data_IF_310934664822
#
_entry.id   IF_310934664822
#
_cell.length_a   1.000
_cell.length_b   1.000
_cell.length_c   1.000
_cell.angle_alpha   90.00
_cell.angle_beta   90.00
_cell.angle_gamma   90.00
#
_symmetry.space_group_name_H-M   'P 1'
#
loop_
_entity.id
_entity.type
_entity.pdbx_description
1 polymer ?
#
# COMPACT_ATOMS: atom_id res chain seq x y z
N UNK A 1 -28.19 -19.82 13.29
CA UNK A 1 -27.37 -20.90 13.08
C UNK A 1 -26.36 -20.40 11.84
N UNK A 2 -25.15 -20.26 11.90
CA UNK A 2 -24.45 -19.24 10.89
C UNK A 2 -24.25 -20.95 9.93
N UNK A 3 -24.16 -20.19 8.08
CA UNK A 3 -24.15 -21.47 7.38
C UNK A 3 -22.43 -21.60 7.30
N UNK A 4 -22.20 -23.19 7.38
CA UNK A 4 -20.48 -23.41 6.98
C UNK A 4 -20.54 -23.51 5.12
N UNK A 5 -19.93 -22.86 4.68
CA UNK A 5 -19.65 -23.26 3.22
C UNK A 5 -19.00 -24.47 3.29
N UNK A 6 -19.49 -25.45 1.91
CA UNK A 6 -19.17 -26.74 2.09
C UNK A 6 -18.47 -27.09 1.24
N UNK A 7 -16.93 -25.99 0.89
CA UNK A 7 -15.83 -26.09 0.64
C UNK A 7 -14.80 -26.03 1.53
N UNK A 8 -13.83 -26.63 2.06
CA UNK A 8 -12.32 -26.35 2.77
C UNK A 8 -12.17 -25.89 2.14
N UNK A 9 -10.73 -24.87 2.53
CA UNK A 9 -9.37 -24.32 1.68
C UNK A 9 -8.25 -24.40 2.50
N UNK A 10 -7.32 -24.67 2.35
CA UNK A 10 -5.87 -24.62 2.58
C UNK A 10 -5.42 -23.58 3.33
N UNK A 11 -5.82 -22.50 2.40
CA UNK A 11 -4.76 -21.23 2.90
C UNK A 11 -5.93 -20.27 2.34
N UNK A 12 -6.55 -19.45 3.57
CA UNK A 12 -7.30 -18.15 3.18
C UNK A 12 -7.05 -16.74 3.20
N UNK A 13 -6.63 -15.81 2.39
CA UNK A 13 -5.96 -14.57 2.20
C UNK A 13 -6.96 -13.90 2.39
N UNK A 14 -7.08 -12.66 3.14
CA UNK A 14 -7.85 -11.60 3.63
C UNK A 14 -7.38 -10.32 3.02
N UNK A 15 -8.08 -9.48 2.42
CA UNK A 15 -7.17 -8.67 1.62
C UNK A 15 -6.62 -8.42 0.11
N UNK A 16 -7.81 -7.91 -0.59
CA UNK A 16 -6.77 -7.65 -2.13
C UNK A 16 -6.22 -6.59 -2.38
N UNK A 17 -5.31 -5.97 -1.56
CA UNK A 17 -4.07 -5.09 -2.31
C UNK A 17 -2.75 -6.08 -1.82
N UNK A 18 -1.63 -5.43 -2.23
CA UNK A 18 -0.27 -5.87 -2.65
C UNK A 18 -0.20 -6.88 -1.96
N UNK A 19 0.09 -6.62 -0.92
CA UNK A 19 0.09 -7.84 0.18
C UNK A 19 -0.51 -9.40 0.34
N UNK A 20 -2.14 -9.37 -0.07
CA UNK A 20 -2.73 -10.34 -0.38
C UNK A 20 -2.56 -11.17 -2.06
N UNK A 21 -2.58 -9.68 -2.83
CA UNK A 21 -2.31 -10.55 -4.33
C UNK A 21 -1.13 -11.31 -4.41
N UNK A 22 -0.16 -11.55 -3.27
CA UNK A 22 1.37 -11.88 -3.72
C UNK A 22 1.15 -12.98 -2.76
N UNK A 23 1.01 -12.86 -1.48
CA UNK A 23 0.30 -14.36 -0.93
C UNK A 23 -0.51 -15.54 -1.23
N UNK A 24 -1.71 -14.32 -1.86
CA UNK A 24 -2.60 -15.95 -2.71
C UNK A 24 -2.02 -16.33 -4.19
N UNK A 25 -1.36 -15.84 -4.87
CA UNK A 25 -0.36 -16.21 -5.90
C UNK A 25 0.52 -16.94 -5.91
N UNK A 26 1.61 -16.69 -4.24
CA UNK A 26 2.31 -17.80 -3.83
C UNK A 26 1.41 -19.01 -3.37
N UNK A 27 1.00 -18.83 -2.35
CA UNK A 27 0.04 -20.20 -2.14
C UNK A 27 -0.78 -21.34 -3.05
N UNK A 28 -1.59 -20.61 -4.10
CA UNK A 28 -1.91 -21.23 -5.09
C UNK A 28 -0.94 -21.58 -6.27
N UNK A 29 0.55 -20.55 -6.67
CA UNK A 29 1.39 -21.91 -7.25
C UNK A 29 2.40 -22.67 -6.49
N UNK A 30 2.20 -22.82 -5.47
CA UNK A 30 2.95 -23.48 -4.15
C UNK A 30 1.45 -25.09 -4.70
N UNK A 31 1.11 -25.03 -5.29
CA UNK A 31 -0.72 -26.37 -5.04
C UNK A 31 -1.43 -25.98 -4.07
N UNK A 32 -1.23 -24.90 -3.00
CA UNK A 32 -2.40 -25.27 -1.97
C UNK A 32 -3.88 -24.45 -2.33
N UNK A 33 -4.78 -25.16 -2.07
CA UNK A 33 -6.08 -24.83 -2.00
C UNK A 33 -6.34 -23.37 -1.72
N UNK A 34 -6.59 -22.16 -2.31
CA UNK A 34 -6.41 -20.97 -1.75
C UNK A 34 -7.91 -19.97 -2.02
N UNK A 35 -7.65 -19.40 -1.02
CA UNK A 35 -8.94 -18.59 -1.32
C UNK A 35 -8.92 -16.94 -1.12
N UNK A 36 -9.23 -15.96 -1.94
CA UNK A 36 -8.55 -14.96 -1.42
C UNK A 36 -10.14 -13.71 -1.86
N UNK A 37 -10.15 -13.09 -0.32
CA UNK A 37 -11.44 -12.86 0.57
C UNK A 37 -10.93 -11.10 0.38
N UNK A 38 -11.88 -10.17 -0.37
CA UNK A 38 -11.73 -8.99 -0.67
C UNK A 38 -13.28 -8.56 -0.92
N UNK A 39 -13.22 -6.99 -0.36
CA UNK A 39 -14.55 -6.52 -0.17
C UNK A 39 -15.03 -6.14 -1.45
N UNK A 40 -14.34 -5.70 -2.84
CA UNK A 40 -14.55 -5.48 -3.69
C UNK A 40 -13.17 -5.92 -5.13
N UNK A 41 -14.00 -7.02 -5.79
CA UNK A 41 -12.64 -7.65 -6.94
C UNK A 41 -12.06 -6.15 -8.15
N UNK A 42 -13.16 -5.33 -7.82
CA UNK A 42 -12.65 -4.59 -9.42
C UNK A 42 -11.99 -3.35 -8.11
N UNK A 43 -11.29 -3.57 -7.04
CA UNK A 43 -10.03 -2.68 -6.21
C UNK A 43 -9.36 -3.96 -6.05
N UNK A 44 -8.79 -4.81 -6.46
CA UNK A 44 -7.88 -5.89 -6.70
C UNK A 44 -6.47 -5.20 -7.07
N UNK A 45 -5.57 -4.65 -6.19
CA UNK A 45 -4.44 -4.21 -6.96
C UNK A 45 -4.01 -2.93 -6.67
N UNK A 46 -5.23 -2.17 -6.38
CA UNK A 46 -5.58 -0.83 -6.18
C UNK A 46 -4.57 0.42 -5.43
N UNK A 47 -3.64 0.76 -6.14
CA UNK A 47 -3.12 1.86 -5.61
C UNK A 47 -3.72 2.78 -5.02
N UNK A 48 -3.82 3.02 -3.98
CA UNK A 48 -4.24 4.44 -3.18
C UNK A 48 -3.77 5.37 -3.11
N UNK A 49 -2.51 5.26 -2.45
CA UNK A 49 -1.47 6.87 -2.53
C UNK A 49 -1.01 6.93 -3.77
N UNK A 50 0.67 7.13 -4.04
CA UNK A 50 1.34 7.35 -5.04
C UNK A 50 1.08 6.48 -6.10
N UNK A 51 1.09 7.01 -7.87
CA UNK A 51 0.97 5.80 -8.54
C UNK A 51 2.23 5.71 -8.92
N UNK A 52 3.06 4.71 -8.35
CA UNK A 52 4.83 4.65 -8.42
C UNK A 52 4.83 3.72 -8.22
N UNK A 53 5.44 2.81 -8.31
CA UNK A 53 6.30 1.58 -7.82
C UNK A 53 7.97 1.53 -7.68
N UNK A 54 8.51 1.69 -6.88
CA UNK A 54 9.89 1.33 -6.87
C UNK A 54 10.49 2.64 -6.08
N UNK A 55 11.90 2.38 -6.08
CA UNK A 55 12.68 3.65 -5.25
C UNK A 55 13.72 3.24 -4.54
N UNK A 56 14.81 3.83 -3.78
CA UNK A 56 15.76 2.99 -2.83
C UNK A 56 15.43 2.57 -2.01
N UNK A 57 15.89 0.90 -1.98
CA UNK A 57 15.20 0.50 -0.96
C UNK A 57 13.93 -0.71 -1.74
N UNK A 58 13.18 0.46 -2.15
CA UNK A 58 12.07 -0.53 -2.34
C UNK A 58 12.21 -1.27 -3.77
N UNK A 59 12.64 -1.02 -4.48
CA UNK A 59 13.08 -1.89 -6.11
C UNK A 59 13.58 -2.96 -6.01
N UNK A 60 14.43 -2.54 -4.66
CA UNK A 60 15.16 -3.81 -3.95
C UNK A 60 14.28 -5.36 -3.78
N UNK A 61 13.88 -4.92 -3.01
CA UNK A 61 12.55 -6.07 -2.94
C UNK A 61 11.60 -5.89 -3.75
N UNK A 62 10.92 -5.18 -4.31
CA UNK A 62 10.07 -5.75 -5.85
C UNK A 62 11.45 -6.83 -6.53
N UNK A 63 12.24 -6.72 -6.83
CA UNK A 63 13.42 -7.81 -7.87
C UNK A 63 13.22 -8.82 -7.32
N UNK A 64 13.49 -8.98 -5.79
CA UNK A 64 13.49 -10.27 -5.03
C UNK A 64 12.29 -11.01 -5.38
N UNK A 65 11.25 -10.25 -5.22
CA UNK A 65 9.70 -10.32 -5.31
C UNK A 65 9.35 -11.14 -6.81
N UNK A 66 9.86 -10.71 -7.43
CA UNK A 66 9.93 -11.05 -9.00
C UNK A 66 10.84 -12.41 -9.46
N UNK A 67 11.65 -12.25 -8.55
CA UNK A 67 12.70 -13.81 -8.66
C UNK A 67 12.36 -14.72 -8.05
N UNK A 68 11.08 -14.53 -7.15
CA UNK A 68 10.52 -15.75 -6.46
C UNK A 68 8.89 -16.17 -6.81
N UNK A 69 8.92 -15.62 -8.60
CA UNK A 69 7.57 -15.51 -9.34
C UNK A 69 6.84 -14.53 -9.19
N UNK A 70 6.60 -13.45 -8.51
CA UNK A 70 5.80 -12.53 -8.02
C UNK A 70 5.29 -11.66 -9.12
N UNK A 71 4.36 -11.27 -8.68
CA UNK A 71 3.11 -9.88 -9.47
C UNK A 71 3.57 -8.34 -9.97
N UNK A 72 4.17 -8.10 -8.70
CA UNK A 72 4.13 -7.01 -8.63
C UNK A 72 5.08 -6.01 -9.74
N UNK A 73 6.59 -6.19 -10.20
CA UNK A 73 7.16 -6.16 -11.05
C UNK A 73 7.16 -6.43 -12.39
N UNK A 74 5.92 -7.42 -12.88
CA UNK A 74 5.04 -8.08 -14.39
C UNK A 74 4.22 -6.85 -14.33
N UNK A 75 3.25 -6.83 -13.52
CA UNK A 75 2.13 -5.57 -13.20
C UNK A 75 2.65 -4.30 -13.59
N UNK A 76 4.03 -4.32 -13.18
CA UNK A 76 4.42 -2.78 -13.04
C UNK A 76 5.09 -2.44 -14.83
N UNK A 77 5.60 -3.24 -15.22
CA UNK A 77 5.99 -3.14 -16.82
C UNK A 77 5.10 -2.45 -17.49
N UNK A 78 3.89 -3.86 -17.51
CA UNK A 78 2.32 -3.32 -18.73
C UNK A 78 2.10 -2.41 -18.19
N UNK A 79 2.16 -1.63 -17.03
CA UNK A 79 1.30 -0.43 -16.63
C UNK A 79 2.49 0.88 -16.64
N UNK A 80 3.45 0.85 -16.52
CA UNK A 80 4.17 1.77 -16.03
C UNK A 80 4.25 2.62 -17.43
N UNK A 81 4.44 4.16 -16.93
CA UNK A 81 4.31 4.64 -18.19
C UNK A 81 5.46 5.71 -17.95
N UNK A 82 6.39 5.65 -16.87
CA UNK A 82 7.41 6.71 -16.91
C UNK A 82 8.29 5.32 -15.99
N UNK A 83 9.50 5.75 -16.82
CA UNK A 83 10.50 4.39 -15.87
C UNK A 83 12.23 5.77 -15.51
N UNK A 84 12.84 5.27 -14.42
CA UNK A 84 13.77 5.72 -13.98
C UNK A 84 14.70 5.23 -13.19
N UNK A 85 15.82 5.33 -13.31
CA UNK A 85 16.92 4.76 -12.34
C UNK A 85 17.30 5.97 -11.67
N UNK A 86 16.58 5.39 -10.19
CA UNK A 86 17.56 6.96 -8.98
C UNK A 86 18.54 6.30 -8.78
N UNK A 87 19.57 7.44 -8.43
CA UNK A 87 20.89 7.71 -8.02
C UNK A 87 21.78 6.64 -8.88
N UNK A 88 21.46 6.55 -10.30
CA UNK A 88 22.67 6.36 -11.51
C UNK A 88 23.91 6.66 -11.46
N UNK A 89 24.58 7.71 -10.83
CA UNK A 89 25.63 8.20 -10.69
C UNK A 89 26.58 7.49 -9.90
N UNK A 90 25.77 6.81 -8.50
CA UNK A 90 26.01 5.91 -7.34
C UNK A 90 26.12 4.50 -7.82
N UNK A 91 26.88 3.87 -6.95
CA UNK A 91 27.27 2.23 -6.78
C UNK A 91 25.80 1.92 -7.07
N UNK A 92 25.97 0.51 -7.48
CA UNK A 92 25.09 -0.24 -8.10
C UNK A 92 24.02 -0.83 -6.37
N UNK A 93 24.48 -0.98 -5.35
CA UNK A 93 23.80 -0.86 -4.15
C UNK A 93 22.54 -0.27 -3.97
N UNK A 94 22.93 1.06 -4.29
CA UNK A 94 21.75 2.44 -4.13
C UNK A 94 21.53 2.47 -5.87
N UNK A 95 21.75 2.00 -6.64
CA UNK A 95 20.80 2.10 -7.60
C UNK A 95 19.10 1.64 -7.38
N UNK A 96 18.58 2.58 -8.16
CA UNK A 96 16.68 2.04 -8.02
C UNK A 96 16.28 2.36 -9.53
N UNK A 97 15.31 1.81 -9.41
CA UNK A 97 14.61 1.24 -10.45
C UNK A 97 13.17 2.54 -9.78
N UNK A 98 12.04 3.01 -10.25
CA UNK A 98 11.23 3.32 -10.81
C UNK A 98 10.41 3.76 -11.23
N UNK A 99 8.98 3.47 -11.01
CA UNK A 99 7.93 3.24 -12.48
C UNK A 99 7.53 4.26 -11.78
N UNK A 100 6.61 5.11 -12.92
CA UNK A 100 5.26 5.95 -12.88
C UNK A 100 4.33 5.06 -13.52
N UNK A 101 3.07 4.42 -12.86
CA UNK A 101 2.04 3.63 -13.20
C UNK A 101 0.82 4.56 -13.68
N UNK A 102 0.20 3.73 -15.13
CA UNK A 102 -1.43 4.13 -14.99
C UNK A 102 -1.98 2.71 -14.00
N UNK A 103 -2.69 3.30 -12.68
CA UNK A 103 -3.45 2.88 -12.30
C UNK A 103 -4.56 1.79 -12.69
N UNK A 104 -5.19 2.59 -13.91
CA UNK A 104 -6.06 1.48 -14.68
C UNK A 104 -5.47 0.63 -15.07
N UNK A 105 -4.27 0.70 -15.75
CA UNK A 105 -3.73 -0.58 -16.33
C UNK A 105 -2.72 -1.67 -15.13
N UNK A 106 -2.58 -0.80 -13.75
CA UNK A 106 -2.36 -2.13 -13.04
C UNK A 106 -3.19 -2.63 -12.83
N UNK A 107 -4.32 -2.03 -12.34
CA UNK A 107 -5.35 -2.79 -11.48
C UNK A 107 -5.87 -4.19 -12.57
N UNK A 108 -6.02 -3.40 -14.10
CA UNK A 108 -6.22 -4.72 -15.08
C UNK A 108 -5.44 -5.72 -15.10
N UNK A 109 -4.11 -5.38 -15.19
CA UNK A 109 -2.90 -6.51 -15.04
C UNK A 109 -2.82 -7.36 -13.54
N UNK A 110 -3.02 -6.76 -12.72
CA UNK A 110 -3.33 -7.67 -11.48
C UNK A 110 -4.74 -8.59 -11.21
N UNK A 111 -5.92 -7.84 -11.61
CA UNK A 111 -7.01 -8.49 -12.31
C UNK A 111 -6.56 -9.77 -13.05
N UNK A 112 -6.65 -9.35 -14.09
CA UNK A 112 -5.91 -10.79 -15.04
C UNK A 112 -5.30 -11.52 -14.80
N UNK A 113 -4.00 -11.85 -13.75
CA UNK A 113 -3.26 -12.47 -13.02
C UNK A 113 -3.51 -13.27 -12.32
N UNK A 114 -4.60 -12.60 -11.79
CA UNK A 114 -4.79 -13.41 -10.31
C UNK A 114 -5.94 -14.53 -10.83
N UNK A 115 -7.02 -13.93 -11.64
CA UNK A 115 -7.83 -14.89 -11.86
C UNK A 115 -7.39 -16.11 -13.23
N UNK A 116 -6.31 -15.97 -13.52
CA UNK A 116 -5.71 -16.86 -14.40
C UNK A 116 -4.31 -17.66 -13.60
N UNK A 117 -4.83 -17.65 -12.38
CA UNK A 117 -4.24 -18.53 -11.16
C UNK A 117 -4.79 -20.01 -11.02
N UNK A 118 -4.29 -20.92 -10.98
CA UNK A 118 -4.83 -22.50 -11.12
C UNK A 118 -5.01 -22.46 -9.55
N UNK A 119 -5.56 -23.39 -8.63
CA UNK A 119 -5.98 -23.44 -7.40
C UNK A 119 -6.51 -21.96 -6.27
N UNK A 120 -6.76 -21.07 -7.19
CA UNK A 120 -7.10 -19.94 -6.12
C UNK A 120 -8.75 -19.86 -6.78
N UNK A 121 -9.28 -19.46 -5.76
CA UNK A 121 -10.49 -19.11 -6.09
C UNK A 121 -10.92 -17.84 -4.79
N UNK A 122 -11.77 -16.67 -5.69
CA UNK A 122 -11.89 -15.08 -5.46
C UNK A 122 -13.61 -15.27 -4.74
N UNK A 123 -13.53 -14.35 -3.53
CA UNK A 123 -14.99 -14.09 -3.07
C UNK A 123 -14.83 -12.79 -2.53
N UNK A 124 -16.05 -12.02 -3.02
CA UNK A 124 -16.07 -10.47 -3.34
C UNK A 124 -17.19 -10.09 -1.59
N UNK A 125 -16.55 -10.24 -0.82
CA UNK A 125 -17.34 -9.69 0.65
C UNK A 125 -16.52 -9.71 1.73
N UNK A 126 -16.59 -8.74 2.57
CA UNK A 126 -16.12 -8.18 4.07
C UNK A 126 -15.75 -9.65 5.11
N UNK A 127 -14.81 -9.92 5.41
CA UNK A 127 -14.07 -10.48 6.73
C UNK A 127 -14.53 -9.89 7.83
N UNK A 128 -15.79 -10.54 9.12
CA UNK A 128 -15.74 -9.62 9.86
C UNK A 128 -15.09 -10.00 11.52
N UNK A 129 -14.93 -11.47 11.28
CA UNK A 129 -14.19 -12.00 12.15
C UNK A 129 -13.32 -13.30 12.47
N UNK A 130 -12.17 -13.72 13.09
CA UNK A 130 -12.04 -14.88 12.53
C UNK A 130 -12.68 -16.46 13.44
N UNK A 131 -12.30 -17.23 12.62
CA UNK A 131 -12.94 -18.36 13.00
C UNK A 131 -11.62 -19.36 13.93
N UNK A 132 -11.98 -19.49 15.47
CA UNK A 132 -11.05 -20.33 15.79
C UNK A 132 -11.64 -21.61 16.41
N UNK A 133 -10.81 -23.08 16.23
CA UNK A 133 -10.93 -24.03 16.76
C UNK A 133 -10.16 -24.19 17.78
N UNK A 134 -10.37 -24.78 18.68
CA UNK A 134 -9.00 -25.34 19.70
C UNK A 134 -8.29 -24.46 20.17
N UNK A 135 -8.58 -22.60 20.49
CA UNK A 135 -7.51 -21.61 20.20
C UNK A 135 -6.39 -21.37 19.26
N UNK A 136 -6.90 -22.19 18.14
CA UNK A 136 -5.85 -21.79 16.97
C UNK A 136 -7.13 -21.12 15.52
N UNK A 137 -6.56 -20.37 14.90
CA UNK A 137 -7.18 -19.89 14.03
C UNK A 137 -7.75 -21.04 12.25
N UNK A 138 -8.78 -21.37 12.66
CA UNK A 138 -9.07 -21.94 11.36
C UNK A 138 -9.76 -21.65 10.39
N UNK A 139 -10.09 -20.73 10.12
CA UNK A 139 -10.93 -19.64 9.04
C UNK A 139 -11.57 -18.31 9.64
N UNK A 140 -12.12 -18.24 8.52
CA UNK A 140 -13.01 -17.05 8.72
C UNK A 140 -14.92 -16.84 9.07
N UNK A 141 -15.41 -15.95 9.17
CA UNK A 141 -16.56 -15.15 8.87
C UNK A 141 -16.58 -14.26 8.37
N UNK A 142 -17.25 -14.48 7.46
CA UNK A 142 -18.17 -13.09 6.62
C UNK A 142 -18.94 -12.22 7.06
N UNK A 143 -19.44 -11.32 6.21
CA UNK A 143 -20.46 -9.84 6.92
C UNK A 143 -21.78 -11.22 6.32
N UNK A 144 -21.62 -11.71 5.91
CA UNK A 144 -23.06 -12.21 5.63
C UNK A 144 -23.44 -13.76 6.55
N UNK A 145 -22.79 -13.69 7.48
CA UNK A 145 -23.06 -14.81 8.38
C UNK A 145 -22.60 -16.30 7.93
N UNK A 146 -21.77 -16.20 6.71
CA UNK A 146 -21.23 -17.57 6.10
C UNK A 146 -19.34 -17.85 7.11
N UNK A 147 -19.22 -19.06 7.69
CA UNK A 147 -18.02 -18.80 7.77
C UNK A 147 -17.50 -20.26 6.95
N UNK A 148 -16.02 -19.96 6.73
CA UNK A 148 -15.22 -20.50 5.98
C UNK A 148 -14.26 -21.07 6.18
N UNK A 149 -13.59 -22.54 6.31
CA UNK A 149 -12.52 -23.37 7.27
C UNK A 149 -11.40 -22.68 6.25
N UNK A 150 -10.21 -23.05 6.76
CA UNK A 150 -8.92 -23.10 6.47
C UNK A 150 -8.05 -23.66 7.30
N UNK A 151 -6.88 -24.27 6.93
CA UNK A 151 -5.95 -24.51 7.94
C UNK A 151 -4.99 -23.44 8.15
N UNK A 152 -4.69 -22.72 7.56
CA UNK A 152 -4.40 -20.96 7.56
C UNK A 152 -4.96 -19.68 7.36
N UNK A 153 -4.29 -18.69 7.66
CA UNK A 153 -5.26 -17.54 7.79
C UNK A 153 -4.18 -16.96 7.17
N UNK A 154 -3.89 -15.61 6.34
CA UNK A 154 -2.91 -14.32 6.09
C UNK A 154 -3.56 -13.16 6.17
N UNK A 155 -3.60 -12.40 6.92
CA UNK A 155 -4.43 -11.19 7.20
C UNK A 155 -3.90 -9.98 6.27
N UNK A 156 -4.13 -9.44 5.46
CA UNK A 156 -3.94 -8.25 4.42
C UNK A 156 -4.73 -7.00 4.70
N UNK A 157 -5.23 -6.60 5.22
CA UNK A 157 -6.22 -5.67 5.81
C UNK A 157 -5.62 -4.36 5.67
N UNK A 158 -4.54 -3.82 5.31
CA UNK A 158 -4.33 -2.51 4.92
C UNK A 158 -4.56 -1.17 5.84
N UNK A 159 -4.79 -0.61 5.36
CA UNK A 159 -5.53 0.80 6.57
C UNK A 159 -6.93 0.44 6.33
N UNK A 160 -7.54 -0.64 6.21
CA UNK A 160 -8.99 -0.54 6.52
C UNK A 160 -9.39 -1.24 7.73
N UNK A 161 -8.73 -1.22 8.86
CA UNK A 161 -9.44 -2.28 10.23
C UNK A 161 -9.19 -1.14 11.15
N UNK A 162 -10.46 -0.51 11.29
CA UNK A 162 -10.92 0.50 12.56
C UNK A 162 -10.49 2.05 11.50
N UNK A 163 -10.66 1.71 10.13
CA UNK A 163 -10.12 3.08 9.59
C UNK A 163 -10.89 4.46 9.66
N UNK A 164 -9.92 5.10 9.49
CA UNK A 164 -11.01 6.35 9.29
C UNK A 164 -10.33 7.35 8.96
N UNK A 165 -10.83 8.30 7.85
CA UNK A 165 -10.28 8.86 6.83
C UNK A 165 -10.79 11.00 7.76
N UNK A 166 -10.15 11.55 7.59
CA UNK A 166 -9.78 13.02 8.29
C UNK A 166 -9.72 14.38 6.79
N UNK A 167 -10.63 14.92 6.75
CA UNK A 167 -10.09 16.45 6.17
C UNK A 167 -10.57 17.15 6.82
N UNK A 168 -9.23 18.35 7.85
CA UNK A 168 -10.14 19.02 8.35
C UNK A 168 -10.99 18.20 10.02
N UNK A 169 -11.52 18.86 10.12
CA UNK A 169 -11.93 18.67 11.22
C UNK A 169 -13.53 17.37 11.09
N UNK A 170 -13.50 17.41 9.61
CA UNK A 170 -14.32 16.58 9.13
C UNK A 170 -14.04 15.13 9.38
N UNK A 171 -14.25 14.21 9.64
CA UNK A 171 -13.87 12.90 9.68
C UNK A 171 -15.18 11.92 9.51
N UNK A 172 -14.92 10.13 8.90
CA UNK A 172 -15.80 9.47 8.48
C UNK A 172 -15.43 8.03 8.60
N UNK A 173 -15.54 6.69 8.74
CA UNK A 173 -15.71 5.47 8.46
C UNK A 173 -14.60 4.87 7.21
N UNK A 174 -13.81 4.69 7.17
CA UNK A 174 -13.29 4.19 5.71
C UNK A 174 -12.13 3.06 5.81
N UNK A 175 -11.75 3.07 4.76
CA UNK A 175 -10.29 1.83 4.69
C UNK A 175 -9.68 3.10 4.00
N UNK A 176 -10.07 4.01 2.76
CA UNK A 176 -10.09 4.81 2.14
C UNK A 176 -11.25 6.09 1.41
N UNK A 177 -10.67 6.44 0.55
CA UNK A 177 -11.78 7.23 -0.03
C UNK A 177 -12.71 6.53 -1.34
N UNK A 178 -14.11 6.27 -0.61
CA UNK A 178 -15.13 5.71 -1.64
C UNK A 178 -15.02 4.18 -1.07
N UNK A 179 -13.82 3.59 0.11
CA UNK A 179 -14.18 2.42 0.17
C UNK A 179 -14.60 2.57 1.90
N UNK A 180 -15.55 1.23 2.48
CA UNK A 180 -15.89 1.11 3.59
C UNK A 180 -14.63 0.45 4.79
N UNK A 181 -14.74 1.27 5.93
CA UNK A 181 -13.98 0.36 7.03
C UNK A 181 -14.24 -1.04 7.55
N UNK A 182 -13.45 -2.03 7.57
CA UNK A 182 -13.56 -3.07 8.33
C UNK A 182 -13.62 -3.10 10.06
N UNK A 183 -14.36 -2.26 10.55
CA UNK A 183 -15.29 -1.97 11.87
C UNK A 183 -15.17 -3.37 12.62
N UNK A 184 -15.71 -4.52 11.95
CA UNK A 184 -16.33 -5.86 12.81
C UNK A 184 -15.19 -6.55 13.16
N UNK A 185 -14.32 -6.71 12.27
CA UNK A 185 -13.17 -7.64 12.02
C UNK A 185 -11.74 -6.82 12.95
N UNK A 186 -11.62 -5.61 13.13
CA UNK A 186 -11.04 -4.26 14.24
C UNK A 186 -11.16 -4.72 15.28
N UNK A 187 -12.77 -4.49 15.56
CA UNK A 187 -13.60 -5.32 17.31
C UNK A 187 -12.87 -6.78 17.63
N UNK A 188 -13.18 -7.61 16.78
CA UNK A 188 -13.01 -8.83 16.56
C UNK A 188 -11.49 -9.45 17.05
N UNK A 189 -10.65 -8.89 16.37
CA UNK A 189 -8.92 -8.94 16.84
C UNK A 189 -8.41 -8.14 17.83
N UNK A 190 -9.68 -7.26 18.06
CA UNK A 190 -8.81 -6.21 19.50
C UNK A 190 -9.58 -7.32 20.35
N UNK A 191 -10.40 -7.81 20.23
CA UNK A 191 -11.16 -8.74 21.59
C UNK A 191 -10.71 -10.32 21.78
N UNK A 192 -9.88 -10.55 20.36
CA UNK A 192 -8.78 -11.56 20.94
C UNK A 192 -7.87 -11.23 21.71
N UNK A 193 -7.33 -9.77 21.59
CA UNK A 193 -6.18 -9.46 22.60
C UNK A 193 -5.20 -9.48 21.91
N UNK A 194 -4.77 -9.40 20.18
CA UNK A 194 -4.05 -8.74 19.51
C UNK A 194 -3.59 -7.50 20.03
N UNK A 195 -2.20 -7.48 20.55
CA UNK A 195 -1.64 -6.33 20.79
C UNK A 195 -1.53 -5.17 19.13
N UNK A 196 -2.57 -4.58 19.65
CA UNK A 196 -2.95 -3.40 18.21
C UNK A 196 -2.13 -1.67 19.26
N UNK A 197 -2.12 -0.50 17.63
CA UNK A 197 -1.70 0.69 17.73
C UNK A 197 -2.28 1.28 16.86
N UNK A 198 -2.09 2.60 16.59
CA UNK A 198 -2.75 3.01 15.64
C UNK A 198 -1.44 4.16 14.91
N UNK A 199 -1.67 3.97 13.44
CA UNK A 199 -0.87 4.75 12.52
C UNK A 199 -1.76 5.93 12.06
N UNK A 200 -0.96 6.82 11.09
CA UNK A 200 -1.64 7.61 10.61
C UNK A 200 -0.97 7.78 8.97
N UNK A 201 -1.54 7.89 7.98
CA UNK A 201 -1.00 7.98 6.47
C UNK A 201 -1.52 9.24 5.93
N UNK A 202 -1.60 9.77 4.57
CA UNK A 202 -1.89 10.82 4.33
C UNK A 202 -1.84 10.49 2.81
N UNK A 203 -2.50 11.69 1.92
CA UNK A 203 -2.44 11.44 0.40
C UNK A 203 -2.90 12.86 -0.50
N UNK A 204 -2.47 13.65 -0.84
CA UNK A 204 -2.59 14.74 -1.25
C UNK A 204 -4.37 15.04 -2.63
N UNK A 205 -4.33 16.15 -2.79
CA UNK A 205 -5.39 16.27 -3.33
C UNK A 205 -5.09 15.33 -4.87
N UNK A 206 -6.54 15.11 -5.44
CA UNK A 206 -6.16 14.90 -6.82
C UNK A 206 -6.27 16.32 -7.71
N UNK A 207 -5.76 16.36 -9.09
CA UNK A 207 -5.78 17.52 -9.97
C UNK A 207 -6.16 17.08 -10.84
N UNK A 208 -7.24 17.91 -11.72
CA UNK A 208 -7.85 17.49 -13.14
C UNK A 208 -6.58 18.35 -13.91
N UNK A 209 -6.15 17.33 -14.70
CA UNK A 209 -4.55 17.49 -15.48
C UNK A 209 -5.03 18.49 -16.75
N UNK A 210 -6.09 18.46 -17.13
CA UNK A 210 -7.14 19.72 -18.21
C UNK A 210 -6.88 21.42 -17.77
N UNK A 211 -6.40 21.51 -15.87
CA UNK A 211 -6.82 22.89 -15.99
C UNK A 211 -5.61 23.26 -15.14
N UNK A 212 -4.28 22.05 -14.94
CA UNK A 212 -2.79 22.98 -15.21
C UNK A 212 -2.46 23.32 -16.24
N UNK A 213 -1.38 24.38 -15.95
CA UNK A 213 -0.93 25.07 -17.11
C UNK A 213 0.88 24.59 -16.96
N UNK A 214 0.93 23.50 -17.60
CA UNK A 214 1.76 22.56 -17.95
C UNK A 214 3.17 23.75 -18.71
N UNK A 215 2.78 24.95 -19.13
CA UNK A 215 3.97 25.97 -19.80
C UNK A 215 4.84 26.24 -18.23
N UNK A 216 3.95 26.53 -17.19
CA UNK A 216 5.50 27.23 -16.18
C UNK A 216 6.12 25.83 -15.92
N UNK A 217 5.62 25.01 -15.65
CA UNK A 217 5.81 23.45 -15.07
C UNK A 217 7.60 23.03 -15.68
N UNK A 218 8.11 22.09 -15.11
CA UNK A 218 9.17 21.48 -15.73
C UNK A 218 9.05 20.13 -16.17
N UNK A 219 9.61 19.80 -17.58
CA UNK A 219 8.76 18.71 -18.20
C UNK A 219 10.12 17.82 -17.71
N UNK A 220 9.65 16.49 -17.42
CA UNK A 220 11.08 15.61 -16.89
C UNK A 220 10.60 14.55 -17.63
N UNK A 221 11.44 13.91 -18.53
CA UNK A 221 11.22 12.14 -18.87
C UNK A 221 11.75 11.60 -18.54
N UNK A 222 11.23 9.94 -18.80
CA UNK A 222 12.07 8.54 -17.97
C UNK A 222 13.35 8.59 -19.10
N UNK A 223 13.93 7.41 -18.71
CA UNK A 223 15.02 7.31 -19.10
C UNK A 223 14.63 6.28 -20.18
N UNK A 224 15.46 6.82 -21.18
CA UNK A 224 15.90 5.95 -22.88
C UNK A 224 16.57 5.15 -22.89
N UNK A 225 17.82 5.02 -22.60
CA UNK A 225 18.81 4.56 -22.93
C UNK A 225 19.75 3.92 -21.76
N UNK A 226 19.73 3.08 -21.39
CA UNK A 226 19.05 1.73 -21.18
C UNK A 226 17.32 2.34 -20.68
N UNK A 227 16.16 1.64 -21.41
CA UNK A 227 14.82 1.47 -20.83
C UNK A 227 14.63 0.29 -19.64
N UNK A 228 14.85 1.44 -18.47
CA UNK A 228 14.89 0.09 -17.42
C UNK A 228 13.31 -0.63 -17.42
N UNK A 229 14.06 -1.98 -16.66
CA UNK A 229 12.29 -2.73 -16.74
C UNK A 229 12.51 -3.51 -15.30
N UNK A 230 11.69 -3.83 -14.97
CA UNK A 230 11.24 -4.32 -13.52
C UNK A 230 11.87 -6.05 -13.52
N UNK A 231 10.59 -6.40 -14.29
CA UNK A 231 10.67 -7.85 -14.26
C UNK A 231 12.32 -8.39 -14.80
N UNK A 232 12.78 -9.21 -14.39
CA UNK A 232 13.87 -10.23 -14.73
C UNK A 232 13.37 -10.78 -16.43
N UNK A 233 11.89 -10.64 -16.20
CA UNK A 233 11.36 -11.91 -17.40
C UNK A 233 10.35 -10.47 -18.09
N UNK A 234 10.89 -9.62 -17.97
CA UNK A 234 10.18 -8.16 -18.38
C UNK A 234 10.72 -7.80 -20.00
N UNK A 235 10.29 -7.19 -20.82
CA UNK A 235 11.09 -6.28 -21.92
C UNK A 235 10.53 -4.61 -21.74
N UNK A 236 10.98 -3.53 -22.62
CA UNK A 236 11.05 -2.55 -22.88
C UNK A 236 9.76 -2.40 -23.79
N UNK A 237 8.93 -3.31 -24.69
CA UNK A 237 8.12 -3.70 -25.43
C UNK A 237 6.68 -4.16 -24.94
N UNK A 238 6.39 -4.22 -23.55
CA UNK A 238 6.04 -4.25 -23.02
C UNK A 238 5.17 -3.24 -21.85
N UNK A 239 6.21 -2.11 -22.37
CA UNK A 239 5.72 -0.92 -21.71
C UNK A 239 4.71 -0.12 -22.56
N UNK A 240 3.63 0.25 -21.99
CA UNK A 240 2.67 1.13 -22.50
C UNK A 240 3.42 2.67 -22.71
N UNK A 241 2.59 3.64 -23.98
CA UNK A 241 2.64 4.69 -24.25
C UNK A 241 3.47 5.99 -23.18
N UNK A 242 4.95 5.70 -23.19
CA UNK A 242 5.61 6.75 -21.91
C UNK A 242 4.90 8.14 -22.24
N UNK A 243 5.03 8.89 -20.84
CA UNK A 243 4.76 10.35 -20.84
C UNK A 243 5.72 10.90 -19.62
N UNK A 244 5.84 12.04 -19.80
CA UNK A 244 6.27 13.05 -18.42
C UNK A 244 5.75 13.06 -17.68
N UNK A 245 6.68 13.21 -16.51
CA UNK A 245 6.22 13.75 -15.55
C UNK A 245 6.25 15.48 -15.29
N UNK A 246 5.87 16.13 -14.85
CA UNK A 246 6.18 17.60 -14.56
C UNK A 246 6.61 18.13 -13.27
N UNK A 247 7.21 18.89 -13.05
CA UNK A 247 7.83 19.50 -11.93
C UNK A 247 7.44 21.12 -11.39
N UNK A 248 7.02 21.38 -10.25
CA UNK A 248 6.97 22.59 -9.85
C UNK A 248 7.27 22.69 -8.49
N UNK A 249 6.70 23.59 -7.99
CA UNK A 249 7.83 23.89 -6.70
C UNK A 249 6.22 24.45 -5.42
N UNK A 250 6.32 24.38 -4.38
CA UNK A 250 6.01 25.46 -3.43
C UNK A 250 6.64 26.59 -3.11
N UNK A 251 5.85 27.46 -2.69
CA UNK A 251 6.69 29.13 -2.67
C UNK A 251 6.45 29.51 -1.24
N UNK A 252 6.73 30.88 -0.60
CA UNK A 252 6.70 31.04 0.59
C UNK A 252 5.08 31.36 0.73
N UNK A 253 4.38 31.90 0.24
CA UNK A 253 2.82 31.96 -0.04
C UNK A 253 1.99 30.79 0.18
N UNK A 254 2.73 29.41 -0.28
CA UNK A 254 2.35 28.20 0.03
C UNK A 254 1.88 28.19 1.41
N UNK A 255 3.56 28.13 1.92
CA UNK A 255 3.96 28.05 2.97
C UNK A 255 3.32 28.94 4.54
N UNK A 256 2.37 30.13 4.04
CA UNK A 256 1.66 30.99 4.52
C UNK A 256 0.43 30.51 4.99
N UNK A 257 0.04 29.93 3.56
CA UNK A 257 -1.46 29.43 3.66
C UNK A 257 -1.66 28.00 4.63
N UNK A 258 -0.86 27.62 4.50
CA UNK A 258 -0.68 26.02 4.93
C UNK A 258 -0.26 26.51 6.60
N UNK A 259 0.55 27.41 7.17
CA UNK A 259 0.69 27.53 8.42
C UNK A 259 -0.45 28.04 9.38
N UNK A 260 -1.08 28.85 8.38
CA UNK A 260 -2.55 29.67 9.13
C UNK A 260 -3.70 28.28 8.82
N UNK A 261 -3.51 27.21 8.71
CA UNK A 261 -4.57 26.51 8.81
C UNK A 261 -3.67 25.34 9.65
N UNK A 262 -3.05 25.70 10.44
CA UNK A 262 -2.20 24.42 10.97
C UNK A 262 -3.16 24.55 12.30
N UNK A 263 -3.85 24.93 13.45
CA UNK A 263 -4.51 25.48 13.97
C UNK A 263 -6.73 24.26 13.84
N UNK A 264 -6.36 24.69 12.69
CA UNK A 264 -7.80 23.50 12.06
C UNK A 264 -6.93 21.80 11.14
N UNK A 265 -5.87 21.78 11.39
CA UNK A 265 -5.04 20.27 11.18
C UNK A 265 -5.21 19.35 12.20
N UNK A 266 -6.14 17.95 11.71
CA UNK A 266 -6.62 17.16 12.70
C UNK A 266 -5.28 16.74 13.10
N UNK A 267 -4.10 16.94 12.69
CA UNK A 267 -2.70 15.97 13.23
C UNK A 267 -2.24 17.02 14.49
N UNK A 268 -2.18 18.33 14.08
CA UNK A 268 -2.12 19.64 14.85
C UNK A 268 -2.82 19.70 15.70
N UNK A 269 -3.82 19.41 16.33
CA UNK A 269 -5.18 19.55 17.02
C UNK A 269 -5.25 18.40 17.99
N UNK A 270 -4.37 16.92 17.97
CA UNK A 270 -4.61 16.35 18.27
C UNK A 270 -5.74 15.68 18.51
N UNK A 271 -6.56 15.13 17.16
CA UNK A 271 -7.80 14.80 16.81
C UNK A 271 -7.75 13.55 15.95
N UNK A 272 -6.30 13.32 15.29
CA UNK A 272 -5.55 11.99 15.02
C UNK A 272 -4.40 11.32 15.91
N UNK A 273 -4.36 10.39 16.93
CA UNK A 273 -4.29 10.10 17.86
C UNK A 273 -2.97 8.84 16.94
N UNK A 274 -2.74 8.34 15.74
CA UNK A 274 -2.01 7.85 14.99
C UNK A 274 -0.56 8.61 14.79
N UNK A 275 0.94 7.63 15.25
CA UNK A 275 1.58 8.32 14.52
C UNK A 275 2.03 8.09 13.25
N UNK A 276 2.21 9.28 12.69
CA UNK A 276 2.71 9.17 11.35
C UNK A 276 4.55 8.66 10.83
N UNK A 277 3.82 7.32 10.00
CA UNK A 277 5.31 6.39 9.47
C UNK A 277 6.35 7.90 9.39
N UNK A 278 7.25 7.06 9.21
CA UNK A 278 8.45 7.56 8.70
C UNK A 278 9.09 8.19 7.53
N UNK A 279 8.54 7.64 6.52
CA UNK A 279 8.21 7.92 5.22
C UNK A 279 7.07 8.33 4.46
N UNK A 280 6.34 9.34 5.06
CA UNK A 280 5.02 9.63 4.38
C UNK A 280 4.34 10.86 5.46
N UNK A 281 5.83 11.62 5.25
CA UNK A 281 5.54 12.98 6.18
C UNK A 281 4.28 14.16 5.30
N UNK A 282 3.48 14.54 5.80
CA UNK A 282 2.47 15.06 5.68
C UNK A 282 3.26 16.75 5.15
N UNK A 283 2.50 17.80 3.97
CA UNK A 283 3.23 18.95 4.00
C UNK A 283 3.26 19.85 4.79
N UNK A 284 2.02 19.75 6.05
CA UNK A 284 2.63 20.51 7.27
C UNK A 284 3.40 19.77 7.95
N UNK A 285 4.02 18.47 8.27
CA UNK A 285 5.02 18.00 9.49
C UNK A 285 6.16 19.47 8.37
N UNK A 286 6.08 19.12 7.23
CA UNK A 286 7.52 19.47 6.49
C UNK A 286 7.44 21.67 6.43
N UNK A 287 6.84 21.52 6.70
CA UNK A 287 6.66 23.14 6.51
C UNK A 287 6.90 23.45 8.47
N UNK A 288 6.12 22.84 9.05
CA UNK A 288 6.62 23.03 10.69
C UNK A 288 8.02 22.68 10.73
N UNK A 289 8.78 21.32 10.48
CA UNK A 289 10.20 20.84 10.93
C UNK A 289 11.17 21.67 10.24
N UNK A 290 11.03 21.70 9.39
CA UNK A 290 11.86 22.27 8.35
C UNK A 290 11.71 23.69 7.50
N UNK A 291 11.41 24.56 8.45
CA UNK A 291 10.87 25.78 7.77
C UNK A 291 12.53 26.72 7.01
N UNK A 292 13.53 26.27 7.24
CA UNK A 292 14.73 26.95 6.92
C UNK A 292 14.96 26.46 5.66
N UNK A 293 14.96 25.22 4.95
CA UNK A 293 15.25 24.20 3.88
C UNK A 293 14.01 25.49 2.28
N UNK A 294 14.59 25.04 1.47
CA UNK A 294 14.23 25.37 0.32
C UNK A 294 12.64 24.84 0.02
N UNK A 295 11.69 25.39 -1.26
CA UNK A 295 10.68 25.13 -1.42
C UNK A 295 10.63 23.25 -1.61
N UNK A 296 9.76 22.34 -0.89
CA UNK A 296 9.72 21.11 -1.37
C UNK A 296 9.48 21.25 -2.94
N UNK A 297 9.65 20.33 -3.86
CA UNK A 297 8.97 19.69 -4.97
C UNK A 297 7.83 19.20 -4.94
N UNK A 298 7.23 19.23 -6.32
CA UNK A 298 5.62 18.85 -6.37
C UNK A 298 6.05 17.87 -7.64
N UNK A 299 5.93 16.60 -7.81
CA UNK A 299 5.83 15.92 -8.77
C UNK A 299 4.74 15.45 -9.27
N UNK A 300 4.06 16.40 -10.23
CA UNK A 300 3.00 16.02 -11.08
C UNK A 300 2.76 14.43 -11.73
N UNK A 301 2.24 13.87 -10.64
CA UNK A 301 2.25 12.06 -11.87
C UNK A 301 1.10 12.04 -12.47
N UNK A 302 0.66 11.87 -13.73
CA UNK A 302 -0.27 11.43 -14.46
C UNK A 302 -0.99 10.00 -13.55
N UNK A 303 -2.02 10.10 -13.39
CA UNK A 303 -2.75 8.83 -13.47
C UNK A 303 -4.22 8.76 -14.54
N UNK A 304 -4.04 8.49 -15.24
CA UNK A 304 -5.11 8.59 -16.39
C UNK A 304 -5.59 9.63 -17.01
N UNK A 305 -6.24 10.55 -16.21
CA UNK A 305 -6.51 11.91 -16.56
C UNK A 305 -6.49 13.38 -15.38
N UNK A 306 -6.47 12.17 -13.98
CA UNK A 306 -6.08 13.29 -13.17
C UNK A 306 -4.38 12.89 -12.62
N UNK A 307 -3.82 14.36 -11.83
CA UNK A 307 -2.25 14.25 -11.45
C UNK A 307 -2.66 14.11 -9.87
N UNK A 308 -1.60 13.24 -9.60
CA UNK A 308 -0.93 13.50 -8.40
C UNK A 308 -0.07 14.23 -8.04
N UNK A 309 0.37 14.89 -7.39
CA UNK A 309 0.98 16.21 -6.76
C UNK A 309 1.61 15.84 -5.64
N UNK A 310 2.55 14.56 -5.99
CA UNK A 310 3.33 14.00 -4.84
C UNK A 310 4.32 15.31 -4.05
N UNK A 311 4.57 15.01 -2.80
CA UNK A 311 4.49 15.39 -1.90
C UNK A 311 4.16 17.08 -0.97
N UNK A 312 3.14 16.74 -1.51
CA UNK A 312 1.85 17.68 -0.41
C UNK A 312 1.06 17.43 0.01
N UNK A 313 1.12 16.12 0.46
CA UNK A 313 0.27 15.50 1.11
C UNK A 313 -0.27 15.91 2.22
N UNK A 314 -1.80 15.80 2.51
CA UNK A 314 -2.14 16.88 3.64
C UNK A 314 -3.43 16.37 4.09
N UNK A 315 -3.80 16.83 5.42
CA UNK A 315 -5.00 16.43 6.30
C UNK A 315 -6.11 17.98 6.71
N UNK A 316 -5.21 19.28 6.42
CA UNK A 316 -5.59 20.59 5.98
C UNK A 316 -7.39 19.92 5.53
N UNK A 317 -7.83 21.37 5.71
CA UNK A 317 -9.45 21.86 5.46
C UNK A 317 -9.18 21.86 4.21
N UNK A 318 -10.49 21.86 2.90
CA UNK A 318 -10.61 22.07 2.08
C UNK A 318 -9.76 23.30 1.67
N UNK A 319 -11.07 24.30 2.32
CA UNK A 319 -10.68 25.99 1.96
C UNK A 319 -8.82 25.78 2.01
N UNK A 320 -8.07 25.66 2.91
CA UNK A 320 -7.02 25.87 3.01
C UNK A 320 -5.78 24.62 2.02
N UNK A 321 -6.46 23.62 1.39
CA UNK A 321 -5.93 22.85 0.45
C UNK A 321 -6.14 23.45 -0.93
N UNK A 322 -7.40 24.21 -0.97
CA UNK A 322 -7.71 25.23 -2.21
C UNK A 322 -7.18 26.09 -2.24
N UNK A 323 -6.26 27.18 -1.39
CA UNK A 323 -5.84 28.60 -1.15
C UNK A 323 -4.34 28.34 -1.65
N UNK A 324 -3.63 26.87 -0.46
CA UNK A 324 -1.98 26.66 -0.95
C UNK A 324 -2.07 26.01 -2.07
N UNK A 325 -2.76 25.18 -2.44
CA UNK A 325 -2.70 24.50 -4.10
C UNK A 325 -2.45 25.78 -5.17
N UNK A 326 -3.84 26.41 -4.88
CA UNK A 326 -3.94 27.83 -6.41
C UNK A 326 -2.71 28.80 -5.91
N UNK A 327 -1.69 28.87 -5.21
CA UNK A 327 -0.24 29.97 -4.84
C UNK A 327 0.55 28.78 -5.38
N UNK A 328 0.57 27.60 -5.72
CA UNK A 328 1.76 26.92 -6.63
C UNK A 328 1.99 26.56 -7.83
N UNK A 329 2.44 27.68 -8.46
CA UNK A 329 3.19 28.16 -9.96
C UNK A 329 2.30 26.50 -11.21
N UNK A 330 1.54 26.89 -11.74
CA UNK A 330 1.28 26.22 -12.75
C UNK A 330 -0.19 25.93 -12.43
N UNK A 331 -0.70 25.64 -10.88
CA UNK A 331 -1.57 24.94 -10.34
C UNK A 331 -2.45 26.16 -10.00
N UNK A 332 -2.33 27.73 -10.42
CA UNK A 332 -3.33 28.57 -10.35
C UNK A 332 -4.75 28.78 -10.08
N UNK A 333 -5.53 28.16 -11.23
CA UNK A 333 -6.84 28.01 -11.92
C UNK A 333 -7.11 26.25 -11.69
N UNK A 334 -6.09 25.45 -11.08
CA UNK A 334 -6.55 24.04 -11.44
C UNK A 334 -7.84 23.46 -10.18
N UNK A 335 -8.21 22.06 -10.74
CA UNK A 335 -9.80 22.09 -10.51
C UNK A 335 -9.17 20.81 -9.26
N UNK A 336 -9.41 20.95 -8.36
CA UNK A 336 -9.68 20.02 -7.12
C UNK A 336 -10.70 18.72 -7.22
N UNK A 337 -10.29 17.69 -8.33
CA UNK A 337 -11.30 16.61 -8.36
C UNK A 337 -11.80 15.88 -7.04
N UNK A 338 -10.48 15.71 -5.94
CA UNK A 338 -11.05 14.92 -4.76
C UNK A 338 -9.86 15.50 -3.95
N UNK A 339 -10.37 15.96 -2.37
CA UNK A 339 -9.27 16.67 -1.72
C UNK A 339 -8.18 15.77 -1.19
N UNK A 340 -7.16 16.10 -0.78
CA UNK A 340 -6.30 15.60 0.21
C UNK A 340 -7.17 14.77 1.35
N UNK A 341 -6.31 13.84 1.94
CA UNK A 341 -7.15 13.39 3.24
C UNK A 341 -5.94 12.29 4.10
N UNK A 342 -5.88 12.36 5.43
CA UNK A 342 -5.26 11.44 6.11
C UNK A 342 -6.37 10.34 6.61
N UNK A 343 -5.73 9.56 6.64
CA UNK A 343 -6.36 8.02 7.31
C UNK A 343 -5.45 7.38 8.06
N UNK A 344 -6.35 7.39 9.40
CA UNK A 344 -5.85 6.67 10.30
C UNK A 344 -6.35 5.13 10.30
N UNK A 345 -5.85 4.16 10.66
CA UNK A 345 -6.34 2.91 10.60
C UNK A 345 -5.26 1.98 11.86
N UNK A 346 -6.13 1.18 12.40
CA UNK A 346 -5.09 -0.03 13.59
C UNK A 346 -4.35 -0.79 12.78
N UNK A 347 -3.25 -1.33 12.93
CA UNK A 347 -2.13 -1.95 13.01
C UNK A 347 -1.50 -2.49 14.05
N UNK A 348 -0.96 -3.79 14.07
CA UNK A 348 0.07 -4.93 14.97
C UNK A 348 0.98 -4.63 14.93
N UNK A 349 1.24 -4.66 16.15
CA UNK A 349 3.42 -4.92 16.56
C UNK A 349 3.91 -5.66 16.05
N UNK A 350 4.60 -5.79 14.66
CA UNK A 350 5.25 -6.76 14.31
C UNK A 350 6.12 -7.56 14.90
N UNK A 351 6.75 -7.11 16.19
CA UNK A 351 7.22 -7.81 17.33
C UNK A 351 7.07 -9.18 17.98
N UNK A 352 5.79 -9.03 17.66
CA UNK A 352 4.45 -10.09 17.73
C UNK A 352 4.59 -10.91 16.72
N UNK A 353 5.17 -11.00 15.77
CA UNK A 353 5.46 -12.50 14.96
C UNK A 353 6.29 -12.97 15.05
N UNK A 354 6.47 -14.19 14.52
CA UNK A 354 7.64 -15.25 14.57
C UNK A 354 8.58 -14.65 13.06
N UNK A 355 9.40 -15.13 12.64
CA UNK A 355 10.58 -14.78 11.84
C UNK A 355 10.55 -15.15 10.26
N UNK A 356 9.10 -16.66 10.72
CA UNK A 356 8.12 -16.40 9.45
C UNK A 356 6.52 -15.85 9.22
N UNK A 357 6.38 -14.58 9.68
CA UNK A 357 5.18 -13.82 9.56
C UNK A 357 4.31 -14.61 10.37
N UNK A 358 3.98 -15.58 10.92
CA UNK A 358 3.13 -16.26 11.64
C UNK A 358 2.86 -15.15 12.90
N UNK A 359 1.78 -15.17 13.86
CA UNK A 359 1.51 -14.98 14.91
C UNK A 359 2.15 -15.43 16.00
N UNK A 360 2.80 -14.58 17.03
CA UNK A 360 3.28 -15.61 18.20
C UNK A 360 1.74 -15.72 19.62
N UNK A 361 0.60 -15.43 19.56
CA UNK A 361 -0.18 -15.47 20.03
C UNK A 361 -1.54 -16.62 19.69
N UNK A 362 -1.15 -16.79 17.89
CA UNK A 362 -2.44 -17.85 17.31
C UNK A 362 -1.51 -18.41 16.57
N UNK A 363 -1.75 -19.67 16.20
CA UNK A 363 -1.22 -20.51 15.73
C UNK A 363 -1.74 -20.44 14.62
N UNK A 364 -1.45 -20.59 12.85
CA UNK A 364 -2.35 -20.75 11.87
C UNK A 364 -2.71 -19.05 11.14
N UNK A 365 -2.20 -17.83 11.69
CA UNK A 365 -2.44 -16.86 11.68
C UNK A 365 -1.26 -15.87 11.12
N UNK A 366 -1.18 -15.40 10.08
CA UNK A 366 -0.51 -14.96 9.22
C UNK A 366 -0.15 -13.30 9.28
N UNK A 367 0.34 -12.55 9.28
CA UNK A 367 0.37 -11.54 9.14
C UNK A 367 0.71 -10.64 7.96
N UNK A 368 0.16 -9.52 6.90
CA UNK A 368 1.54 -9.34 6.08
C UNK A 368 1.10 -7.55 5.61
N UNK A 369 2.14 -6.72 5.55
CA UNK A 369 1.65 -5.54 4.76
C UNK A 369 1.44 -4.82 5.53
N UNK A 370 0.50 -3.95 5.37
CA UNK A 370 0.41 -2.38 6.54
C UNK A 370 -0.24 -2.53 7.38
N UNK A 371 -1.03 -3.95 7.99
CA UNK A 371 -1.13 -4.11 9.13
C UNK A 371 -0.30 -4.06 10.18
N UNK A 372 1.19 -4.45 9.31
CA UNK A 372 2.41 -4.81 10.31
C UNK A 372 2.95 -3.52 10.82
N UNK A 373 2.71 -2.01 10.02
CA UNK A 373 3.11 -1.06 10.65
C UNK A 373 3.41 -0.21 9.20
N UNK A 374 4.33 -1.21 8.34
CA UNK A 374 4.94 -0.86 6.94
C UNK A 374 4.02 0.05 5.77
N UNK A 375 4.53 0.81 5.48
CA UNK A 375 3.28 1.85 4.21
C UNK A 375 4.11 1.73 2.62
N UNK A 376 4.53 1.08 2.50
CA UNK A 376 5.14 0.81 0.82
C UNK A 376 4.16 -0.11 -0.23
N UNK A 377 4.02 -0.06 -0.96
CA UNK A 377 3.39 -1.18 -1.13
C UNK A 377 4.15 -2.52 -2.00
N UNK A 378 5.48 -1.89 -2.29
CA UNK A 378 6.91 -3.02 -2.07
C UNK A 378 6.79 -3.93 -0.94
N UNK A 379 6.60 -3.32 0.04
CA UNK A 379 6.96 -3.95 1.78
C UNK A 379 5.93 -4.63 2.08
N UNK A 380 4.97 -4.36 1.52
CA UNK A 380 3.58 -4.95 1.35
C UNK A 380 3.37 -6.55 0.60
N UNK A 381 3.39 -6.32 -0.81
CA UNK A 381 4.21 -7.37 -1.73
C UNK A 381 5.63 -8.39 -1.47
N UNK A 382 6.27 -7.59 -0.40
CA UNK A 382 7.29 -8.83 0.28
C UNK A 382 6.84 -9.61 1.22
N UNK A 383 6.54 -8.50 2.44
CA UNK A 383 5.41 -9.63 3.26
C UNK A 383 4.67 -10.87 2.45
N UNK A 384 3.57 -10.19 1.87
CA UNK A 384 2.47 -11.05 1.48
C UNK A 384 3.31 -12.25 0.81
N UNK A 385 4.02 -12.13 -0.12
CA UNK A 385 4.66 -13.44 -0.61
C UNK A 385 5.34 -14.70 0.55
N UNK A 386 6.10 -13.47 1.23
CA UNK A 386 6.88 -14.99 2.61
C UNK A 386 6.04 -14.93 3.30
N UNK A 387 4.53 -14.26 3.45
CA UNK A 387 3.72 -15.19 4.16
C UNK A 387 2.73 -16.24 3.84
N UNK A 388 2.73 -16.07 2.41
CA UNK A 388 2.09 -16.75 1.74
C UNK A 388 2.41 -18.02 1.43
N UNK A 389 4.32 -17.79 1.42
CA UNK A 389 5.03 -19.46 1.40
C UNK A 389 4.95 -19.86 2.72
N UNK A 390 5.00 -19.35 3.79
CA UNK A 390 5.22 -19.78 5.03
C UNK A 390 4.13 -20.50 5.53
N UNK A 391 2.70 -19.93 4.89
CA UNK A 391 1.78 -20.21 5.55
C UNK A 391 1.46 -21.41 4.90
N UNK A 392 1.86 -22.01 3.31
CA UNK A 392 1.47 -23.14 3.07
C UNK A 392 2.32 -24.52 3.34
N UNK A 393 4.31 -23.95 3.89
CA UNK A 393 5.09 -24.72 4.55
C UNK A 393 4.59 -25.24 5.72
N UNK A 394 4.11 -24.23 6.78
CA UNK A 394 2.93 -24.29 7.99
C UNK A 394 2.15 -25.95 7.87
N UNK A 395 1.12 -25.64 6.93
CA UNK A 395 -0.06 -26.28 6.93
C UNK A 395 0.87 -27.93 6.25
N UNK A 396 2.22 -28.42 5.31
CA UNK A 396 2.63 -29.61 5.32
C UNK A 396 3.56 -29.76 6.36
N UNK A 397 4.12 -29.55 7.02
CA UNK A 397 4.33 -29.59 8.67
C UNK A 397 5.98 -29.29 7.87
N UNK A 398 6.75 -28.53 6.95
CA UNK A 398 7.67 -28.17 6.39
C UNK A 398 8.18 -27.54 7.07
N UNK A 399 9.49 -27.55 6.56
CA UNK A 399 10.52 -26.53 7.33
C UNK A 399 10.80 -24.88 6.77
N UNK A 400 10.16 -23.62 7.90
CA UNK A 400 9.88 -22.25 7.19
C UNK A 400 11.40 -21.89 6.36
N UNK A 401 10.43 -21.05 5.39
CA UNK A 401 11.48 -20.12 4.18
C UNK A 401 11.91 -18.87 4.90
N UNK A 402 12.94 -18.78 5.39
CA UNK A 402 13.79 -17.81 5.78
C UNK A 402 14.63 -17.40 5.29
N UNK A 403 15.03 -16.33 5.19
CA UNK A 403 15.89 -15.52 4.96
C UNK A 403 17.14 -14.64 5.71
N UNK A 404 17.50 -14.98 5.83
CA UNK A 404 18.86 -13.99 6.55
C UNK A 404 19.08 -12.48 5.71
N UNK A 405 19.38 -11.58 6.65
CA UNK A 405 20.05 -10.34 6.28
C UNK A 405 20.83 -9.64 5.33
N UNK A 406 21.92 -11.39 5.53
CA UNK A 406 23.22 -11.24 4.53
C UNK A 406 22.75 -12.00 3.29
N UNK A 407 21.82 -12.44 3.07
CA UNK A 407 20.98 -13.04 2.03
C UNK A 407 20.32 -12.26 0.81
N UNK A 408 19.21 -11.94 1.40
CA UNK A 408 18.21 -10.90 0.93
C UNK A 408 18.25 -9.40 1.63
N UNK A 409 17.10 -8.57 0.52
CA UNK A 409 16.59 -7.39 1.82
C UNK A 409 15.40 -8.02 2.21
N UNK A 410 14.78 -8.90 1.42
CA UNK A 410 13.66 -9.10 2.06
C UNK A 410 13.71 -10.26 3.06
N UNK A 411 14.85 -10.85 4.52
CA UNK A 411 15.84 -11.15 4.87
C UNK A 411 16.49 -9.88 6.12
N UNK A 412 16.15 -8.71 5.45
CA UNK A 412 16.94 -7.46 6.15
C UNK A 412 15.35 -6.87 6.69
N UNK A 413 14.00 -6.89 5.66
CA UNK A 413 12.90 -6.26 6.05
C UNK A 413 12.48 -6.80 7.30
N UNK A 414 12.05 -8.37 7.23
CA UNK A 414 11.64 -9.50 8.12
C UNK A 414 12.26 -8.70 9.45
N UNK A 415 13.71 -9.20 9.48
CA UNK A 415 14.82 -9.05 10.70
C UNK A 415 14.47 -7.65 11.20
N UNK A 416 14.47 -6.82 10.61
CA UNK A 416 14.08 -5.45 11.20
C UNK A 416 12.32 -5.06 11.71
N UNK A 417 11.73 -5.54 10.85
CA UNK A 417 10.11 -5.81 11.55
C UNK A 417 9.97 -6.47 12.65
N UNK A 418 10.41 -7.33 13.14
CA UNK A 418 9.92 -8.42 14.59
C UNK A 418 11.47 -7.71 15.37
N UNK A 419 11.97 -7.44 14.68
CA UNK A 419 13.49 -6.92 15.96
C UNK A 419 13.03 -5.10 16.91
N UNK A 420 12.61 -5.08 15.50
CA UNK A 420 12.47 -3.10 15.72
C UNK A 420 11.54 -2.49 16.34
N UNK A 421 10.11 -3.09 15.44
CA UNK A 421 8.55 -2.75 15.47
C UNK A 421 8.84 -1.81 14.49
N UNK A 422 7.98 -0.94 14.57
CA UNK A 422 7.80 0.36 13.49
C UNK A 422 8.02 1.62 14.29
#
# INVERSE_FOLDING_TARGET
>A
MSYCYPNEYEVIVVGGGNAGIEAAAACARMKAKTLLVTHNLDSLGQQSCNPSIGGIGKSHLVKEVDALDGLIAKATDFSGIQFRVLNASKGAAVRATRAQIDRRLYKYQMRTRIEAIENLSLIEEAVDALLLENGKVAGVYLRSGISIKAKAVVLCAGTFLNGKVFIGQTSYLAGRSGDPSSVNLGINLAELGLPKARLKTGTPARLDGRTIDFSKCERQLGDSEPVPVFSYMGSPEDHPQQVPCWITDTNQTTHDFIRKGLDRSPLFTGVIEGIGPRYCPSIEDKIHKFASKNSPHVFLELNTYEYYPNGISTSLPYDVQVNFIHSIKGLENVHIIRPGYAIEYDYYDPTHLKDNLESKEFDNLFLAGQVNGTTGYEEAAAQGLMAGINAVLKIRDEEPFLLRRDQAYLGVMVNDLITKGV
#
